data_IF_724304280865
#
_entry.id   IF_724304280865
#
_cell.length_a   1.000
_cell.length_b   1.000
_cell.length_c   1.000
_cell.angle_alpha   90.00
_cell.angle_beta   90.00
_cell.angle_gamma   90.00
#
_symmetry.space_group_name_H-M   'P 1'
#
loop_
_entity.id
_entity.type
_entity.pdbx_description
1 polymer ?
#
# COMPACT_ATOMS: atom_id res chain seq x y z
N UNK A 1 18.02 8.61 0.62
CA UNK A 1 17.06 7.99 0.75
C UNK A 1 18.24 6.98 -0.63
N UNK A 2 17.86 5.41 0.14
CA UNK A 2 18.61 5.04 -0.22
C UNK A 2 17.76 4.08 -1.81
N UNK A 3 18.52 3.21 -2.58
CA UNK A 3 17.73 2.52 -3.65
C UNK A 3 16.90 1.73 -3.34
N UNK A 4 16.07 1.53 -4.88
CA UNK A 4 15.11 0.79 -4.76
C UNK A 4 15.59 -0.60 -5.32
N UNK A 5 15.29 -2.02 -4.35
CA UNK A 5 15.25 -3.39 -4.95
C UNK A 5 14.29 -3.88 -4.76
N UNK A 6 14.10 -5.04 -5.99
CA UNK A 6 12.95 -5.72 -6.14
C UNK A 6 13.23 -6.97 -5.89
N UNK A 7 12.01 -7.97 -5.23
CA UNK A 7 12.28 -9.36 -5.47
C UNK A 7 11.24 -10.26 -6.66
N UNK A 8 11.08 -11.18 -6.93
CA UNK A 8 10.01 -11.74 -7.38
C UNK A 8 9.17 -12.06 -6.21
N UNK A 9 7.50 -12.34 -6.56
CA UNK A 9 6.39 -12.48 -5.72
C UNK A 9 6.77 -13.47 -4.95
N UNK A 10 7.00 -14.54 -5.36
CA UNK A 10 7.17 -15.76 -4.62
C UNK A 10 7.98 -15.82 -3.73
N UNK A 11 8.74 -14.88 -4.02
CA UNK A 11 10.60 -15.03 -2.71
C UNK A 11 9.69 -14.19 -1.53
N UNK A 12 8.68 -13.40 -1.09
CA UNK A 12 8.39 -12.63 -0.48
C UNK A 12 6.76 -13.42 0.30
N UNK A 13 6.10 -14.12 -0.93
CA UNK A 13 4.90 -14.22 -0.74
C UNK A 13 4.29 -14.60 0.89
N UNK A 14 5.06 -15.67 1.38
CA UNK A 14 4.82 -16.48 2.62
C UNK A 14 4.87 -15.51 3.85
N UNK A 15 6.19 -15.01 3.69
CA UNK A 15 6.16 -13.68 5.08
C UNK A 15 5.09 -12.41 4.93
N UNK A 16 4.75 -12.42 3.86
CA UNK A 16 4.04 -11.29 3.47
C UNK A 16 2.44 -11.62 3.68
N UNK A 17 2.09 -12.61 3.52
CA UNK A 17 1.00 -13.00 3.70
C UNK A 17 0.54 -13.18 5.25
N UNK A 18 1.52 -14.34 5.96
CA UNK A 18 1.41 -14.20 7.45
C UNK A 18 1.72 -12.67 8.37
N UNK A 19 2.54 -11.84 7.83
CA UNK A 19 2.39 -10.31 8.28
C UNK A 19 1.05 -9.89 8.13
N UNK A 20 0.22 -9.83 7.00
CA UNK A 20 -0.85 -9.38 6.62
C UNK A 20 -1.43 -9.85 8.05
N UNK A 21 -1.77 -11.19 7.76
CA UNK A 21 -2.60 -11.96 9.08
C UNK A 21 -2.48 -11.61 10.18
N UNK A 22 -1.46 -11.05 10.97
CA UNK A 22 -0.89 -10.65 12.09
C UNK A 22 -1.53 -8.93 12.52
N UNK A 23 -1.29 -8.32 11.86
CA UNK A 23 -1.71 -6.92 11.64
C UNK A 23 -3.17 -7.11 11.37
N UNK A 24 -4.15 -7.70 10.48
CA UNK A 24 -5.30 -7.44 10.25
C UNK A 24 -6.20 -7.88 11.27
N UNK A 25 -5.24 -8.47 12.04
CA UNK A 25 -6.07 -9.03 13.43
C UNK A 25 -6.42 -8.21 14.64
N UNK A 26 -4.90 -7.83 14.43
CA UNK A 26 -4.86 -6.14 15.09
C UNK A 26 -5.54 -5.15 15.01
N UNK A 27 -5.42 -4.90 13.43
CA UNK A 27 -6.22 -3.71 13.60
C UNK A 27 -7.75 -3.78 13.06
N UNK A 28 -8.17 -5.13 12.95
CA UNK A 28 -9.34 -5.10 13.53
C UNK A 28 -10.00 -5.27 14.75
N UNK A 29 -8.93 -5.78 15.84
CA UNK A 29 -9.36 -5.32 17.01
C UNK A 29 -9.48 -3.87 17.99
N UNK A 30 -8.16 -3.14 16.85
CA UNK A 30 -8.56 -1.65 17.13
C UNK A 30 -9.50 -0.81 16.39
N UNK A 31 -10.02 -1.31 15.36
CA UNK A 31 -10.89 -0.54 14.40
C UNK A 31 -11.72 -1.59 13.68
N UNK A 32 -13.22 -2.05 15.08
CA UNK A 32 -13.75 -2.99 14.25
C UNK A 32 -14.54 -2.76 13.17
N UNK A 33 -14.97 -1.84 12.99
CA UNK A 33 -15.94 -0.90 11.79
C UNK A 33 -15.14 -1.25 10.19
N UNK A 34 -13.75 -1.07 10.38
CA UNK A 34 -12.59 -1.13 9.41
C UNK A 34 -13.06 -2.20 8.06
N UNK A 35 -13.08 -1.67 7.07
CA UNK A 35 -12.68 -2.98 6.21
C UNK A 35 -10.88 -2.70 6.19
N UNK A 36 -10.37 -3.66 6.03
CA UNK A 36 -8.81 -3.99 6.01
C UNK A 36 -8.52 -4.85 4.68
N UNK A 37 -7.47 -4.38 4.34
CA UNK A 37 -7.47 -5.01 2.76
C UNK A 37 -5.91 -4.87 2.27
N UNK A 38 -5.29 -6.53 1.75
CA UNK A 38 -3.83 -6.24 1.74
C UNK A 38 -3.85 -5.97 0.47
N UNK A 39 -3.21 -4.88 0.05
CA UNK A 39 -2.50 -4.09 -1.04
C UNK A 39 -1.14 -4.12 -1.30
N UNK A 40 -0.80 -3.11 -2.43
CA UNK A 40 0.17 -3.38 -2.56
C UNK A 40 0.79 -4.41 -3.74
N UNK A 41 2.06 -4.64 -4.35
CA UNK A 41 3.05 -5.62 -4.66
C UNK A 41 2.94 -6.70 -4.02
N UNK A 42 2.91 -6.99 -3.01
CA UNK A 42 3.09 -8.49 -2.40
C UNK A 42 1.42 -8.78 -2.19
N UNK A 43 0.68 -7.98 -2.65
CA UNK A 43 -1.10 -8.85 -3.05
C UNK A 43 -1.05 -9.06 -4.37
N UNK A 44 0.33 -8.76 -4.96
CA UNK A 44 -0.38 -9.22 -6.64
C UNK A 44 0.08 -10.18 -6.65
N UNK A 45 -0.29 -11.18 -7.37
CA UNK A 45 0.73 -13.08 -7.95
C UNK A 45 1.22 -12.76 -9.29
N UNK A 46 2.43 -12.67 -9.16
CA UNK A 46 3.36 -12.49 -10.46
C UNK A 46 4.17 -11.43 -10.45
N UNK A 47 3.68 -10.29 -9.34
CA UNK A 47 4.35 -8.96 -9.20
C UNK A 47 5.98 -9.00 -8.80
N UNK A 48 6.54 -8.10 -9.28
CA UNK A 48 7.81 -7.50 -9.39
C UNK A 48 7.82 -7.40 -7.58
N UNK A 49 8.33 -6.96 -6.48
CA UNK A 49 7.83 -5.90 -4.76
C UNK A 49 9.32 -5.92 -4.32
N UNK A 50 9.08 -4.84 -3.75
CA UNK A 50 10.12 -4.40 -2.37
C UNK A 50 10.02 -5.36 -1.38
N UNK A 51 8.81 -6.25 -1.29
CA UNK A 51 9.04 -6.67 -0.11
C UNK A 51 7.93 -6.35 1.28
N UNK A 52 7.27 -5.20 1.28
CA UNK A 52 6.55 -4.71 2.26
C UNK A 52 5.42 -5.00 2.02
N UNK A 53 4.76 -5.50 2.95
CA UNK A 53 3.27 -4.96 3.17
C UNK A 53 2.83 -4.05 3.55
N UNK A 54 2.01 -3.65 2.48
CA UNK A 54 0.69 -2.34 2.34
C UNK A 54 -0.31 -2.97 2.90
N UNK A 55 -1.12 -2.33 3.96
CA UNK A 55 -2.30 -2.43 4.09
C UNK A 55 -3.28 -1.22 3.92
N UNK A 56 -4.68 -1.59 3.36
CA UNK A 56 -5.79 -0.34 3.10
C UNK A 56 -6.24 -0.44 4.66
N UNK A 57 -6.65 0.64 5.00
CA UNK A 57 -8.09 0.32 5.91
C UNK A 57 -8.98 1.44 5.42
N UNK A 58 -9.78 1.62 5.48
CA UNK A 58 -10.86 2.06 4.88
C UNK A 58 -11.73 2.32 5.92
N UNK A 59 -12.75 3.02 6.30
CA UNK A 59 -13.56 3.73 7.18
C UNK A 59 -14.68 4.35 6.55
N UNK A 60 -16.05 4.16 7.03
CA UNK A 60 -16.95 5.00 7.31
C UNK A 60 -16.59 6.33 7.34
N UNK A 61 -16.62 7.41 6.11
CA UNK A 61 -16.26 9.07 6.40
C UNK A 61 -16.24 9.66 7.68
N UNK A 62 -17.56 8.86 8.44
CA UNK A 62 -17.56 9.99 9.44
C UNK A 62 -17.38 9.12 11.08
N UNK A 63 -16.59 8.43 10.60
CA UNK A 63 -15.40 7.74 11.54
C UNK A 63 -13.58 7.92 10.89
N UNK A 64 -13.42 8.67 9.88
CA UNK A 64 -12.41 8.87 9.54
C UNK A 64 -11.37 9.41 10.76
N UNK A 65 -11.90 10.54 11.33
CA UNK A 65 -11.01 11.23 12.33
C UNK A 65 -10.52 10.28 13.68
N UNK A 66 -11.82 9.59 14.14
CA UNK A 66 -11.45 8.55 14.83
C UNK A 66 -10.38 7.63 15.11
N UNK A 67 -10.52 7.10 13.35
CA UNK A 67 -9.97 5.84 13.43
C UNK A 67 -8.32 6.41 13.40
N UNK A 68 -8.11 7.43 12.38
CA UNK A 68 -6.71 8.59 12.65
C UNK A 68 -6.13 8.57 13.92
N UNK A 69 -6.90 8.67 14.94
CA UNK A 69 -6.61 9.06 16.03
C UNK A 69 -5.88 7.52 16.99
N UNK A 70 -6.68 6.48 16.62
CA UNK A 70 -6.08 5.47 17.24
C UNK A 70 -5.24 4.78 16.71
N UNK A 71 -4.51 4.70 14.93
CA UNK A 71 -3.65 4.80 14.67
C UNK A 71 -2.46 5.29 15.07
N UNK A 72 -2.76 6.47 15.20
CA UNK A 72 -1.33 7.24 15.91
C UNK A 72 -1.09 7.22 17.22
N UNK A 73 -2.01 6.28 17.81
CA UNK A 73 -1.42 5.60 18.81
C UNK A 73 -0.90 4.77 19.23
N UNK A 74 -0.97 4.57 17.90
CA UNK A 74 0.02 3.01 17.76
C UNK A 74 1.08 2.21 16.61
N UNK A 75 0.84 3.50 15.70
CA UNK A 75 2.19 3.56 14.67
C UNK A 75 2.71 4.95 14.28
N UNK A 76 3.52 4.68 13.59
CA UNK A 76 4.28 6.56 13.40
C UNK A 76 3.55 6.78 11.90
N UNK A 77 3.02 8.34 12.06
CA UNK A 77 3.06 8.47 11.12
C UNK A 77 4.40 8.20 9.84
N UNK A 78 3.65 8.43 8.28
CA UNK A 78 4.67 8.32 7.17
C UNK A 78 4.69 9.94 6.69
N UNK A 79 5.48 10.66 7.47
CA UNK A 79 5.88 12.26 7.39
C UNK A 79 5.92 12.61 6.00
N UNK A 80 6.51 11.36 4.96
CA UNK A 80 6.84 11.95 3.48
C UNK A 80 5.58 11.45 2.63
N UNK A 81 4.01 11.32 3.27
CA UNK A 81 2.70 10.98 2.55
C UNK A 81 2.34 12.32 2.91
N UNK A 82 0.90 12.25 2.34
CA UNK A 82 0.27 13.37 1.79
C UNK A 82 -0.93 13.24 3.47
N UNK A 83 -1.46 14.18 4.04
CA UNK A 83 -2.58 13.97 5.03
C UNK A 83 -3.52 15.01 4.87
N UNK A 84 -4.69 14.51 4.70
CA UNK A 84 -6.28 14.90 4.78
C UNK A 84 -7.26 14.65 5.24
N UNK A 85 -8.30 15.40 5.15
CA UNK A 85 -9.37 15.05 6.00
C UNK A 85 -10.09 13.49 5.65
N UNK A 86 -9.56 12.93 4.58
CA UNK A 86 -9.66 11.66 3.89
C UNK A 86 -8.83 10.47 3.53
N UNK A 87 -7.53 11.19 4.37
CA UNK A 87 -6.55 9.88 4.37
C UNK A 87 -5.15 10.17 4.98
N UNK A 88 -4.87 9.31 5.66
CA UNK A 88 -3.80 9.46 6.78
C UNK A 88 -2.55 8.07 6.50
N UNK A 89 -1.39 7.95 6.09
CA UNK A 89 -0.04 7.06 6.16
C UNK A 89 0.27 6.68 7.48
N UNK A 90 0.47 5.54 7.71
CA UNK A 90 1.45 5.40 9.15
C UNK A 90 2.05 4.49 8.46
N UNK A 91 3.26 3.78 9.25
CA UNK A 91 4.30 3.36 9.04
C UNK A 91 5.24 2.70 9.80
N UNK A 92 5.60 1.25 9.84
CA UNK A 92 6.99 0.56 10.82
C UNK A 92 7.32 -0.23 9.93
N UNK A 93 8.84 0.94 9.76
CA UNK A 93 9.83 0.27 8.67
C UNK A 93 11.19 -0.85 9.61
N UNK A 94 10.48 -1.02 11.18
CA UNK A 94 11.71 -1.62 12.05
C UNK A 94 11.53 -3.22 11.87
N UNK A 95 10.17 -3.60 11.25
CA UNK A 95 9.72 -4.93 11.41
C UNK A 95 10.13 -5.66 10.51
N UNK A 96 10.44 -6.92 10.57
CA UNK A 96 10.84 -7.92 9.58
C UNK A 96 10.75 -7.81 7.71
N UNK A 97 9.10 -7.49 8.23
CA UNK A 97 8.18 -6.84 6.87
C UNK A 97 8.07 -5.82 6.83
N UNK A 98 8.46 -4.80 6.55
CA UNK A 98 7.87 -3.17 6.57
C UNK A 98 6.67 -3.21 6.28
N UNK A 99 6.19 -2.08 7.38
CA UNK A 99 4.52 -2.02 7.24
C UNK A 99 4.24 -1.08 6.95
N UNK A 100 3.76 -0.64 5.76
CA UNK A 100 2.77 0.49 5.55
C UNK A 100 1.30 0.23 5.66
N UNK A 101 0.39 1.16 5.88
CA UNK A 101 -0.83 1.56 6.12
C UNK A 101 -1.65 3.06 5.78
N UNK A 102 -2.39 2.56 4.84
CA UNK A 102 -3.26 3.91 4.34
C UNK A 102 -4.64 3.79 4.41
N UNK A 103 -4.82 4.74 5.39
CA UNK A 103 -6.11 5.01 6.22
C UNK A 103 -6.67 5.63 4.90
N UNK A 104 -8.38 5.11 4.59
CA UNK A 104 -8.66 5.88 3.92
C UNK A 104 -10.43 6.07 4.12
N UNK A 105 -10.93 7.44 3.37
CA UNK A 105 -12.71 7.47 4.11
C UNK A 105 -12.86 6.50 2.39
N UNK A 106 -14.04 5.59 2.94
CA UNK A 106 -14.59 4.86 2.16
C UNK A 106 -15.70 5.91 1.18
N UNK A 107 -15.29 5.87 -0.64
CA UNK A 107 -15.44 6.77 -1.17
C UNK A 107 -15.05 7.84 -1.39
N UNK A 108 -14.23 8.61 -0.60
CA UNK A 108 -13.08 9.19 -0.48
C UNK A 108 -12.46 9.58 -1.83
N UNK A 109 -11.65 10.71 -2.41
CA UNK A 109 -10.72 10.74 -3.30
C UNK A 109 -9.31 9.81 -3.40
N UNK A 110 -9.00 9.36 -2.46
CA UNK A 110 -7.85 8.74 -2.05
C UNK A 110 -8.12 7.22 -2.12
N UNK A 111 -9.55 6.44 -1.94
CA UNK A 111 -10.36 5.35 -1.56
C UNK A 111 -10.03 4.64 -3.30
N UNK A 112 -8.61 4.25 -3.23
CA UNK A 112 -8.57 3.39 -4.64
C UNK A 112 -7.36 2.18 -4.80
N UNK A 113 -6.96 1.98 -3.61
CA UNK A 113 -5.73 1.24 -3.27
C UNK A 113 -6.52 0.07 -3.52
N UNK A 114 -7.33 -0.99 -3.03
CA UNK A 114 -7.71 -2.16 -3.25
C UNK A 114 -8.21 -2.04 -4.96
N UNK A 115 -8.96 -0.89 -5.92
CA UNK A 115 -9.43 -1.01 -6.98
C UNK A 115 -7.88 -1.43 -7.70
N UNK A 116 -6.46 -0.48 -7.46
CA UNK A 116 -5.57 -0.69 -8.39
C UNK A 116 -5.16 -2.14 -8.42
N UNK A 117 -5.17 -2.70 -7.15
CA UNK A 117 -4.96 -4.04 -6.55
C UNK A 117 -5.48 -5.06 -8.12
N UNK A 118 -7.04 -4.70 -7.94
CA UNK A 118 -7.91 -5.56 -8.45
C UNK A 118 -7.56 -5.60 -9.93
N UNK A 119 -7.35 -4.45 -10.48
CA UNK A 119 -7.11 -4.01 -11.66
C UNK A 119 -5.34 -4.53 -12.07
N UNK A 120 -4.60 -4.89 -11.33
CA UNK A 120 -3.67 -5.85 -11.81
C UNK A 120 -3.64 -6.81 -11.64
N UNK A 121 -4.21 -7.08 -10.87
CA UNK A 121 -4.40 -9.07 -10.49
C UNK A 121 -5.79 -9.40 -12.08
N UNK A 122 -6.80 -8.61 -12.54
CA UNK A 122 -7.24 -8.92 -13.47
C UNK A 122 -6.55 -8.99 -15.01
N UNK A 123 -5.21 -7.93 -15.15
CA UNK A 123 -4.65 -7.53 -16.18
C UNK A 123 -3.46 -7.75 -16.38
N UNK A 124 -3.07 -8.72 -16.99
CA UNK A 124 -1.61 -9.31 -17.22
C UNK A 124 -0.49 -7.88 -18.00
N UNK A 125 -1.32 -7.55 -18.50
CA UNK A 125 -0.91 -6.75 -19.75
C UNK A 125 -0.29 -5.18 -18.59
N UNK A 126 -1.00 -4.83 -18.10
CA UNK A 126 -1.10 -4.00 -17.01
C UNK A 126 -0.34 -4.14 -16.06
N UNK A 127 0.02 -5.20 -15.72
CA UNK A 127 0.98 -5.76 -14.50
C UNK A 127 1.90 -6.18 -15.51
N UNK A 128 2.44 -6.43 -16.58
CA UNK A 128 3.66 -6.73 -17.15
C UNK A 128 4.10 -5.07 -17.29
N UNK A 129 3.47 -3.85 -17.58
CA UNK A 129 3.31 -2.38 -17.54
C UNK A 129 4.62 -2.22 -16.46
N UNK A 130 3.55 -2.29 -15.36
CA UNK A 130 3.98 -1.88 -13.95
C UNK A 130 5.13 -2.54 -13.46
N UNK A 131 5.78 -4.24 -14.09
CA UNK A 131 6.75 -4.93 -13.49
C UNK A 131 7.73 -4.15 -14.30
N UNK A 132 7.97 -3.46 -15.92
CA UNK A 132 8.74 -3.11 -16.65
C UNK A 132 9.16 -1.99 -16.06
N UNK A 133 8.26 -1.16 -15.68
CA UNK A 133 8.60 0.44 -14.96
C UNK A 133 9.59 -0.24 -13.59
N UNK A 134 9.47 -0.84 -13.24
CA UNK A 134 10.21 -1.54 -11.44
C UNK A 134 11.49 -2.09 -12.28
N UNK A 135 11.58 -2.87 -13.15
CA UNK A 135 12.76 -3.24 -13.94
C UNK A 135 13.32 -2.32 -14.27
N UNK A 136 13.17 -1.17 -15.10
CA UNK A 136 13.90 0.40 -15.05
C UNK A 136 14.69 0.76 -14.22
N UNK A 137 13.99 0.51 -12.75
CA UNK A 137 14.77 1.25 -11.70
C UNK A 137 15.06 0.48 -10.54
N UNK A 138 15.02 -1.02 -10.50
CA UNK A 138 15.85 -2.02 -9.69
C UNK A 138 16.88 -1.36 -9.52
N UNK A 139 18.08 -0.62 -8.17
CA UNK A 139 19.29 -0.66 -7.93
C UNK A 139 18.84 0.64 -8.28
N UNK A 140 18.45 1.62 -8.55
CA UNK A 140 18.05 3.20 -8.83
C UNK A 140 17.70 4.13 -7.21
N UNK A 141 17.91 5.26 -7.58
CA UNK A 141 17.05 6.09 -6.64
C UNK A 141 15.52 5.82 -6.35
N UNK A 142 15.33 5.87 -5.27
CA UNK A 142 13.59 5.41 -4.82
C UNK A 142 12.92 6.75 -4.90
N UNK A 143 13.41 8.20 -5.16
CA UNK A 143 11.98 9.17 -5.54
C UNK A 143 11.69 9.51 -6.84
N UNK A 144 13.13 9.01 -7.39
CA UNK A 144 12.68 9.04 -9.15
C UNK A 144 11.52 7.88 -9.51
N UNK A 145 11.73 6.74 -8.70
CA UNK A 145 10.72 5.54 -9.09
C UNK A 145 9.79 6.01 -8.99
N UNK A 146 9.38 6.52 -7.45
CA UNK A 146 8.07 7.27 -6.63
C UNK A 146 7.66 7.88 -7.93
N UNK A 147 8.16 9.25 -8.43
CA UNK A 147 7.55 9.70 -9.40
C UNK A 147 6.59 9.05 -10.76
N UNK A 148 7.21 8.07 -11.37
CA UNK A 148 7.64 7.51 -12.52
C UNK A 148 5.97 6.18 -12.17
N UNK A 149 6.06 5.96 -11.00
CA UNK A 149 4.92 4.81 -10.53
C UNK A 149 3.49 6.15 -9.94
N UNK A 150 4.08 7.03 -9.56
CA UNK A 150 2.40 8.06 -9.80
C UNK A 150 1.90 8.14 -10.82
N UNK A 151 2.68 8.55 -11.77
CA UNK A 151 2.24 8.77 -13.02
C UNK A 151 1.47 7.31 -13.94
N UNK A 152 1.84 6.51 -13.43
CA UNK A 152 1.14 5.32 -14.11
C UNK A 152 -0.06 4.97 -13.05
N UNK A 153 0.27 5.31 -11.80
CA UNK A 153 -1.31 4.64 -11.39
C UNK A 153 -2.27 5.97 -11.47
N UNK A 154 -1.82 6.84 -11.50
CA UNK A 154 -2.91 8.00 -12.05
C UNK A 154 -3.63 7.77 -13.36
N UNK A 155 -2.83 7.12 -14.39
CA UNK A 155 -3.38 6.54 -15.47
C UNK A 155 -4.31 5.68 -15.55
N UNK A 156 -3.29 5.04 -14.99
CA UNK A 156 -4.52 3.37 -14.59
C UNK A 156 -5.55 3.39 -13.90
N UNK A 157 -5.46 4.56 -13.25
CA UNK A 157 -7.53 4.74 -11.97
C UNK A 157 -7.89 5.54 -13.18
N UNK A 158 -7.44 6.36 -13.88
CA UNK A 158 -8.30 7.43 -15.17
C UNK A 158 -8.46 8.60 -14.31
N UNK A 159 -7.15 9.13 -13.38
CA UNK A 159 -7.19 10.24 -13.14
C UNK A 159 -6.23 11.62 -13.61
N UNK A 160 -6.12 10.52 -15.28
CA UNK A 160 -4.86 11.52 -16.34
C UNK A 160 -6.05 11.38 -17.44
#
# INVERSE_FOLDING_TARGET
MGNVRFHSYEQVRERAEEAFRVHQARLFSLLPYADIQHVGSTAIPGARTKGDLDIQVRVPPERFAEAEAVLAGHYARNEGSDRTSEFASFQDETLEVPLGIQLTAMGGSRDFFSRARDLLRADAKLLAEYDALKARWDGKPMDAYREEKGAFFEKLLGLR
#
